data_IF_844583293552
#
_entry.id   IF_844583293552
#
_cell.length_a   1.000
_cell.length_b   1.000
_cell.length_c   1.000
_cell.angle_alpha   90.00
_cell.angle_beta   90.00
_cell.angle_gamma   90.00
#
_symmetry.space_group_name_H-M   'P 1'
#
loop_
_entity.id
_entity.type
_entity.pdbx_description
1 polymer ?
#
# COMPACT_ATOMS: atom_id res chain seq x y z
N UNK A 1 5.73 -1.69 42.54
CA UNK A 1 4.39 -2.60 41.94
C UNK A 1 3.48 -2.20 43.49
N UNK A 2 3.76 -2.43 44.46
CA UNK A 2 2.67 -2.08 45.48
C UNK A 2 1.94 -0.76 45.94
N UNK A 3 3.13 0.24 45.27
CA UNK A 3 2.50 1.73 46.00
C UNK A 3 1.75 2.02 44.64
N UNK A 4 1.95 1.87 43.55
CA UNK A 4 1.08 2.18 41.91
C UNK A 4 -0.33 1.62 42.34
N UNK A 5 -0.87 0.57 43.08
CA UNK A 5 -1.79 -0.13 43.11
C UNK A 5 -2.43 0.52 44.11
N UNK A 6 -2.09 0.93 45.44
CA UNK A 6 -2.41 1.64 46.69
C UNK A 6 -2.93 3.15 45.97
N UNK A 7 -2.03 3.99 45.28
CA UNK A 7 -2.29 5.09 44.72
C UNK A 7 -3.59 4.92 43.63
N UNK A 8 -3.66 3.93 42.87
CA UNK A 8 -4.69 3.65 41.98
C UNK A 8 -6.16 3.74 42.98
N UNK A 9 -5.97 2.78 43.67
CA UNK A 9 -7.60 2.43 44.19
C UNK A 9 -7.54 3.98 45.20
N UNK A 10 -6.83 4.97 45.78
CA UNK A 10 -7.09 5.95 46.07
C UNK A 10 -7.49 7.19 45.12
N UNK A 11 -7.08 6.93 43.75
CA UNK A 11 -7.64 7.83 43.04
C UNK A 11 -9.16 7.94 42.28
N UNK A 12 -9.22 6.40 41.83
CA UNK A 12 -10.26 5.97 41.46
C UNK A 12 -11.24 4.83 41.47
N UNK A 13 -10.72 4.55 43.13
CA UNK A 13 -11.87 3.31 43.61
C UNK A 13 -11.26 2.05 43.46
N UNK A 14 -11.68 1.04 44.21
CA UNK A 14 -11.28 -0.45 44.03
C UNK A 14 -11.90 -1.06 42.98
N UNK A 15 -13.84 -0.76 42.79
CA UNK A 15 -14.18 -1.17 41.69
C UNK A 15 -13.58 -1.03 40.15
N UNK A 16 -13.00 0.44 39.61
CA UNK A 16 -12.38 1.04 38.31
C UNK A 16 -11.25 0.46 38.64
N UNK A 17 -10.38 0.39 39.51
CA UNK A 17 -9.15 0.25 39.62
C UNK A 17 -8.45 -1.48 39.00
N UNK A 18 -9.91 -2.66 39.57
CA UNK A 18 -9.42 -3.91 39.33
C UNK A 18 -10.42 -4.41 37.98
N UNK A 19 -11.45 -3.13 37.66
CA UNK A 19 -11.77 -2.84 35.90
C UNK A 19 -10.40 -2.60 35.18
N UNK A 20 -9.04 -1.38 35.49
CA UNK A 20 -8.60 -1.26 34.38
C UNK A 20 -7.56 -2.22 34.41
N UNK A 21 -7.66 -2.85 35.49
CA UNK A 21 -6.47 -4.01 35.96
C UNK A 21 -6.68 -5.04 35.01
N UNK A 22 -7.95 -5.47 35.11
CA UNK A 22 -8.99 -6.99 34.07
C UNK A 22 -8.79 -6.24 32.28
N UNK A 23 -8.96 -5.31 32.21
CA UNK A 23 -8.61 -5.18 30.77
C UNK A 23 -7.36 -4.96 29.97
N UNK A 24 -6.81 -3.97 30.33
CA UNK A 24 -5.37 -3.67 29.80
C UNK A 24 -4.04 -4.49 31.01
N UNK A 25 -4.23 -4.94 31.91
CA UNK A 25 -3.47 -5.96 32.47
C UNK A 25 -2.53 -5.32 33.22
N UNK A 26 -1.91 -3.99 33.21
CA UNK A 26 -1.44 -3.25 33.81
C UNK A 26 -2.36 -1.96 34.26
N UNK A 27 -1.92 -1.00 35.18
CA UNK A 27 -2.51 0.40 35.89
C UNK A 27 -1.51 1.37 35.17
N UNK A 28 -2.28 2.22 34.51
CA UNK A 28 -1.40 3.62 33.79
C UNK A 28 -2.13 4.41 33.89
N UNK A 29 -1.13 5.08 34.46
CA UNK A 29 -1.60 6.67 34.85
C UNK A 29 -1.19 7.48 33.56
N UNK A 30 -1.92 8.42 33.38
CA UNK A 30 -2.23 9.33 31.76
C UNK A 30 -3.43 10.17 32.37
N UNK A 31 -3.34 11.42 31.14
CA UNK A 31 -4.06 12.19 30.92
C UNK A 31 -4.94 12.07 30.28
N UNK A 32 -6.55 12.30 30.21
CA UNK A 32 -7.58 11.60 29.62
C UNK A 32 -7.70 13.03 28.54
N UNK A 33 -8.11 12.50 26.62
CA UNK A 33 -7.81 13.34 25.90
C UNK A 33 -9.19 13.38 25.27
N UNK A 34 -10.09 12.22 25.36
CA UNK A 34 -11.28 12.22 24.73
C UNK A 34 -12.03 10.90 25.29
N UNK A 35 -13.02 10.78 24.15
CA UNK A 35 -13.62 9.58 24.25
C UNK A 35 -14.64 9.43 23.01
N UNK A 36 -14.90 8.53 22.25
CA UNK A 36 -15.19 8.58 20.88
C UNK A 36 -16.81 7.64 20.75
N UNK A 37 -17.49 7.83 20.06
CA UNK A 37 -18.75 7.62 19.86
C UNK A 37 -19.18 6.04 20.60
N UNK A 38 -18.12 5.29 20.50
CA UNK A 38 -18.51 3.93 20.70
C UNK A 38 -18.32 3.77 22.71
N UNK A 39 -18.12 5.16 23.42
CA UNK A 39 -17.48 5.07 24.36
C UNK A 39 -16.44 4.56 25.31
N UNK A 40 -15.51 4.27 24.03
CA UNK A 40 -13.83 4.49 24.54
C UNK A 40 -12.49 5.06 24.99
N UNK A 41 -12.30 5.14 25.87
CA UNK A 41 -11.46 6.13 26.21
C UNK A 41 -10.23 6.48 25.97
N UNK A 42 -9.61 7.28 25.30
CA UNK A 42 -8.20 7.76 25.28
C UNK A 42 -7.25 8.43 26.05
N UNK A 43 -6.54 8.03 25.93
CA UNK A 43 -5.75 8.40 27.36
C UNK A 43 -3.98 8.95 27.13
N UNK A 44 -3.43 9.57 26.75
CA UNK A 44 -2.01 9.87 27.02
C UNK A 44 -0.54 10.07 28.63
N UNK A 45 -0.01 9.66 28.19
CA UNK A 45 1.49 9.77 28.85
C UNK A 45 3.03 10.04 28.15
N UNK A 46 3.18 11.38 28.24
CA UNK A 46 4.58 11.54 27.59
C UNK A 46 5.47 11.15 28.43
N UNK A 47 5.62 10.70 29.51
CA UNK A 47 6.53 10.15 30.43
C UNK A 47 6.93 8.60 30.05
N UNK A 48 6.37 8.15 29.35
CA UNK A 48 6.27 6.62 29.21
C UNK A 48 7.19 6.77 27.73
N UNK A 49 7.66 5.12 27.79
CA UNK A 49 8.45 5.05 26.39
C UNK A 49 7.81 5.16 25.57
N UNK A 50 8.20 5.48 24.34
CA UNK A 50 7.70 5.42 22.99
C UNK A 50 7.02 4.45 22.39
N UNK A 51 5.96 4.53 22.31
CA UNK A 51 5.01 3.44 21.81
C UNK A 51 3.75 2.90 22.98
N UNK A 52 4.57 3.11 23.96
CA UNK A 52 3.67 2.62 25.01
C UNK A 52 2.49 3.65 25.77
N UNK A 53 3.19 5.26 25.34
CA UNK A 53 2.84 6.83 25.75
C UNK A 53 1.19 6.62 25.41
N UNK A 54 0.60 6.21 24.47
CA UNK A 54 -0.82 6.31 24.36
C UNK A 54 -1.52 5.07 24.18
N UNK A 55 -2.62 4.96 25.05
CA UNK A 55 -3.76 3.73 25.10
C UNK A 55 -5.05 3.82 25.17
N UNK A 56 -5.97 2.94 24.73
CA UNK A 56 -7.03 3.04 25.02
C UNK A 56 -8.08 2.51 26.27
N UNK A 57 -8.87 2.67 26.51
CA UNK A 57 -9.48 1.86 27.43
C UNK A 57 -11.31 1.25 26.54
N UNK A 58 -10.99 0.73 26.35
CA UNK A 58 -12.32 0.17 25.54
C UNK A 58 -13.88 0.00 26.38
N UNK A 59 -14.47 0.46 25.97
CA UNK A 59 -16.53 0.58 27.11
C UNK A 59 -16.59 -0.88 27.30
N UNK A 60 -16.26 -2.10 26.71
CA UNK A 60 -17.04 -3.40 26.85
C UNK A 60 -15.49 -3.87 27.37
N UNK A 61 -15.82 -4.17 28.75
CA UNK A 61 -14.26 -5.40 29.65
C UNK A 61 -13.97 -6.48 28.82
N UNK A 62 -15.47 -7.11 28.36
CA UNK A 62 -15.33 -8.99 28.13
C UNK A 62 -15.12 -9.04 26.77
N UNK A 63 -15.75 -8.07 25.59
CA UNK A 63 -15.28 -8.32 24.20
C UNK A 63 -15.00 -7.02 23.46
N UNK A 64 -13.73 -6.61 24.14
CA UNK A 64 -12.90 -5.85 23.52
C UNK A 64 -12.58 -6.38 22.18
N UNK A 65 -12.61 -5.26 21.30
CA UNK A 65 -11.68 -5.55 19.45
C UNK A 65 -11.18 -4.44 19.54
N UNK A 66 -9.80 -4.56 18.86
CA UNK A 66 -9.58 -3.29 18.13
C UNK A 66 -9.88 -2.70 16.70
N UNK A 67 -10.77 -3.28 16.15
CA UNK A 67 -11.43 -3.16 15.09
C UNK A 67 -12.67 -1.52 15.70
N UNK A 68 -13.02 -1.51 16.85
CA UNK A 68 -14.13 -1.03 17.55
C UNK A 68 -13.44 0.92 17.82
N UNK A 69 -12.22 0.88 17.39
CA UNK A 69 -11.39 2.22 17.33
C UNK A 69 -11.87 3.09 16.02
N UNK A 70 -12.60 3.97 16.74
CA UNK A 70 -13.31 5.01 15.41
C UNK A 70 -11.82 5.12 14.31
N UNK A 71 -12.63 5.95 13.19
CA UNK A 71 -11.08 5.88 12.27
C UNK A 71 -10.36 7.51 12.64
N UNK A 72 -11.09 8.11 13.14
CA UNK A 72 -10.76 9.57 13.94
C UNK A 72 -9.49 9.29 15.04
N UNK A 73 -9.50 8.32 16.15
CA UNK A 73 -9.17 8.23 16.55
C UNK A 73 -7.98 7.16 16.01
N UNK A 74 -8.46 6.17 15.51
CA UNK A 74 -6.63 5.18 15.12
C UNK A 74 -6.03 5.67 14.63
N UNK A 75 -5.75 7.38 13.92
CA UNK A 75 -4.68 7.33 13.60
C UNK A 75 -3.79 8.40 14.69
N UNK A 76 -4.98 9.02 15.79
CA UNK A 76 -3.98 9.73 16.68
C UNK A 76 -3.26 8.80 17.61
N UNK A 77 -3.98 7.25 18.10
CA UNK A 77 -3.38 6.28 18.88
C UNK A 77 -2.11 5.32 17.35
N UNK A 78 -2.15 5.37 16.61
CA UNK A 78 -0.93 4.36 15.90
C UNK A 78 -0.06 5.98 15.83
N UNK A 79 -0.08 7.15 16.10
CA UNK A 79 1.07 8.02 15.67
C UNK A 79 1.31 8.86 14.76
N UNK A 80 -0.29 8.72 13.55
CA UNK A 80 -0.22 8.87 12.26
C UNK A 80 -0.50 10.56 12.81
N UNK A 81 -0.85 11.16 13.61
CA UNK A 81 -1.16 12.66 13.95
C UNK A 81 -1.41 12.41 15.58
N UNK A 82 -0.47 13.91 15.69
CA UNK A 82 -0.10 14.65 16.99
C UNK A 82 -1.40 15.19 17.41
N UNK A 83 -2.34 15.79 16.63
CA UNK A 83 -3.54 16.29 17.25
C UNK A 83 -4.61 14.98 17.81
N UNK A 84 -5.57 14.96 18.87
CA UNK A 84 -6.12 14.17 19.05
C UNK A 84 -7.51 14.52 17.87
N UNK A 85 -8.57 13.93 17.51
CA UNK A 85 -9.68 14.42 16.60
C UNK A 85 -10.55 15.15 17.31
N UNK A 86 -10.43 16.05 18.10
CA UNK A 86 -11.55 16.90 18.73
C UNK A 86 -10.61 18.52 18.67
N UNK A 87 -9.31 18.33 18.13
CA UNK A 87 -8.43 19.58 17.95
C UNK A 87 -8.14 19.44 16.37
N UNK A 88 -8.32 18.66 15.92
CA UNK A 88 -8.03 18.61 14.44
C UNK A 88 -9.47 19.15 13.63
N UNK A 89 -9.36 20.20 12.91
CA UNK A 89 -10.16 20.65 11.89
C UNK A 89 -10.16 19.30 11.17
N UNK A 90 -11.35 18.68 11.61
CA UNK A 90 -11.28 17.54 10.30
C UNK A 90 -11.42 17.81 8.99
N UNK A 91 -10.40 16.97 8.50
CA UNK A 91 -9.88 17.39 6.81
C UNK A 91 -11.63 17.16 5.94
N UNK A 92 -11.54 18.46 5.51
CA UNK A 92 -13.32 18.33 5.16
C UNK A 92 -13.25 17.04 4.17
N UNK A 93 -14.06 16.35 4.54
CA UNK A 93 -14.32 15.08 3.69
C UNK A 93 -15.02 15.42 2.19
N UNK A 94 -13.16 15.41 1.19
CA UNK A 94 -13.69 15.57 -0.19
C UNK A 94 -14.44 14.18 -0.87
N UNK A 95 -15.73 14.51 -0.74
CA UNK A 95 -16.31 13.97 -1.63
C UNK A 95 -15.36 13.39 -3.38
N UNK A 96 -14.97 12.30 -3.13
CA UNK A 96 -14.33 11.46 -4.25
C UNK A 96 -15.20 11.86 -5.59
N UNK A 97 -15.75 12.82 -5.86
CA UNK A 97 -16.43 12.44 -7.05
C UNK A 97 -15.13 12.77 -8.30
N UNK A 98 -15.05 11.72 -8.80
CA UNK A 98 -14.57 11.86 -9.93
C UNK A 98 -15.69 12.51 -10.72
N UNK A 99 -15.22 13.63 -11.78
CA UNK A 99 -15.69 13.98 -12.71
C UNK A 99 -15.32 13.36 -14.02
N UNK A 100 -14.26 12.84 -13.98
CA UNK A 100 -13.60 12.31 -15.12
C UNK A 100 -12.42 10.95 -14.97
N UNK A 101 -12.33 10.14 -15.21
CA UNK A 101 -11.85 9.06 -15.51
C UNK A 101 -10.96 9.01 -16.88
N UNK A 102 -9.15 9.00 -16.84
CA UNK A 102 -8.22 9.04 -18.02
C UNK A 102 -8.28 7.89 -18.65
N UNK A 103 -9.26 6.94 -18.27
CA UNK A 103 -9.38 5.47 -18.71
C UNK A 103 -9.84 5.69 -20.39
N UNK A 104 -9.50 5.39 -20.98
CA UNK A 104 -9.57 5.53 -23.30
C UNK A 104 -10.94 4.26 -22.75
N UNK A 105 -11.58 4.12 -21.85
CA UNK A 105 -12.81 3.19 -21.82
C UNK A 105 -14.04 3.61 -21.59
N UNK A 106 -14.66 3.68 -21.78
CA UNK A 106 -16.20 4.01 -20.93
C UNK A 106 -17.11 3.14 -20.33
N UNK A 107 -16.55 1.87 -20.17
CA UNK A 107 -16.68 0.87 -19.17
C UNK A 107 -15.78 0.07 -19.02
N UNK A 108 -15.65 -0.69 -17.51
CA UNK A 108 -15.00 -1.17 -16.71
C UNK A 108 -14.72 -2.65 -17.37
N UNK A 109 -15.38 -2.98 -18.18
CA UNK A 109 -15.24 -4.20 -18.93
C UNK A 109 -14.66 -3.62 -20.91
N UNK A 110 -13.62 -4.61 -20.31
CA UNK A 110 -12.77 -4.27 -21.88
C UNK A 110 -13.23 -4.86 -23.14
N UNK A 111 -12.88 -4.59 -24.53
CA UNK A 111 -13.88 -4.80 -25.05
C UNK A 111 -13.85 -5.95 -25.77
N UNK A 112 -15.01 -6.41 -25.65
CA UNK A 112 -15.84 -8.10 -25.72
C UNK A 112 -16.14 -8.72 -26.98
N UNK A 113 -15.58 -7.74 -27.86
CA UNK A 113 -15.34 -7.97 -29.07
C UNK A 113 -14.40 -9.05 -29.79
N UNK A 114 -13.45 -8.38 -28.73
CA UNK A 114 -11.94 -8.41 -29.54
C UNK A 114 -11.54 -10.31 -28.47
N UNK A 115 -11.60 -10.96 -29.10
CA UNK A 115 -11.01 -12.54 -28.68
C UNK A 115 -9.98 -12.28 -27.71
N UNK A 116 -9.78 -13.27 -26.58
CA UNK A 116 -8.98 -12.59 -25.67
C UNK A 116 -7.43 -12.69 -26.58
N UNK A 117 -7.11 -11.65 -26.82
CA UNK A 117 -5.83 -11.26 -27.02
C UNK A 117 -4.79 -12.52 -26.09
N UNK A 118 -4.90 -13.97 -26.39
CA UNK A 118 -3.57 -14.13 -25.02
C UNK A 118 -2.52 -13.22 -25.12
N UNK A 119 -2.39 -12.43 -24.32
CA UNK A 119 -1.00 -11.70 -24.19
C UNK A 119 -0.34 -12.76 -23.43
N UNK A 120 0.39 -13.71 -24.01
CA UNK A 120 1.07 -14.44 -23.47
C UNK A 120 2.56 -13.68 -22.62
N UNK A 121 2.14 -14.41 -21.27
CA UNK A 121 3.76 -13.26 -20.94
C UNK A 121 4.80 -14.00 -20.92
N UNK A 122 5.51 -13.11 -22.06
CA UNK A 122 6.64 -13.39 -22.87
C UNK A 122 7.54 -13.71 -21.60
N UNK A 123 7.47 -13.05 -20.26
CA UNK A 123 8.65 -13.40 -19.16
C UNK A 123 8.44 -14.52 -18.91
N UNK A 124 7.76 -15.46 -18.78
CA UNK A 124 7.54 -16.80 -18.47
C UNK A 124 8.33 -17.89 -19.84
N UNK A 125 8.72 -16.89 -21.17
CA UNK A 125 8.98 -18.09 -22.27
C UNK A 125 11.35 -17.48 -21.62
N UNK A 126 11.52 -17.28 -21.24
CA UNK A 126 12.95 -17.39 -20.56
C UNK A 126 13.43 -18.47 -21.00
N UNK A 127 14.54 -18.45 -22.22
CA UNK A 127 15.65 -19.47 -22.86
C UNK A 127 16.68 -19.36 -21.69
N UNK A 128 16.69 -20.81 -21.36
CA UNK A 128 17.67 -21.25 -20.24
C UNK A 128 19.09 -21.03 -20.57
N UNK A 129 19.24 -20.26 -21.52
CA UNK A 129 20.82 -20.13 -21.68
C UNK A 129 20.93 -18.89 -23.19
N UNK A 130 21.68 -18.12 -23.16
CA UNK A 130 22.13 -17.00 -23.82
C UNK A 130 22.35 -17.51 -25.45
N UNK A 131 21.29 -16.58 -26.27
CA UNK A 131 21.10 -16.80 -27.78
C UNK A 131 20.63 -18.47 -27.90
N UNK A 132 20.29 -19.30 -27.21
CA UNK A 132 19.96 -20.14 -27.45
C UNK A 132 18.18 -20.74 -27.50
N UNK A 133 17.63 -19.47 -27.77
CA UNK A 133 15.91 -19.64 -28.24
C UNK A 133 15.16 -20.33 -27.13
N UNK A 134 14.17 -20.43 -27.76
CA UNK A 134 12.43 -21.00 -26.73
C UNK A 134 11.53 -21.77 -27.98
N UNK A 135 10.72 -22.10 -27.69
CA UNK A 135 9.30 -22.35 -28.40
C UNK A 135 9.24 -21.24 -29.62
N UNK A 136 9.34 -20.56 -29.17
CA UNK A 136 8.69 -18.70 -29.73
C UNK A 136 10.03 -18.07 -30.69
N UNK A 137 11.09 -18.48 -29.94
CA UNK A 137 12.24 -17.54 -30.51
C UNK A 137 13.27 -18.17 -30.84
N UNK A 138 13.64 -17.78 -32.33
CA UNK A 138 14.94 -18.73 -33.06
C UNK A 138 16.36 -18.64 -32.03
N UNK A 139 17.14 -19.39 -32.29
CA UNK A 139 18.50 -19.20 -32.14
C UNK A 139 19.10 -18.02 -32.62
N UNK A 140 19.62 -17.17 -31.62
CA UNK A 140 20.53 -15.62 -31.80
C UNK A 140 19.59 -14.54 -32.10
N UNK A 141 18.10 -14.45 -31.89
CA UNK A 141 16.81 -13.80 -31.99
C UNK A 141 17.35 -12.82 -30.44
N UNK A 142 17.15 -11.60 -30.57
CA UNK A 142 17.13 -10.82 -29.29
C UNK A 142 15.93 -11.21 -28.30
N UNK A 143 16.11 -11.30 -27.19
CA UNK A 143 14.73 -11.48 -25.90
C UNK A 143 13.84 -10.71 -26.58
N UNK A 144 12.74 -10.95 -26.27
CA UNK A 144 11.42 -10.26 -26.65
C UNK A 144 10.89 -9.61 -25.31
N UNK A 145 11.32 -10.17 -24.19
CA UNK A 145 10.62 -9.26 -22.33
C UNK A 145 11.50 -8.04 -22.21
N UNK A 146 10.71 -7.46 -21.49
CA UNK A 146 11.55 -6.35 -20.46
C UNK A 146 12.69 -6.45 -19.83
N UNK A 147 13.71 -6.13 -20.48
CA UNK A 147 14.92 -5.68 -20.11
C UNK A 147 14.63 -4.78 -19.13
N UNK A 148 15.36 -4.16 -17.73
CA UNK A 148 15.77 -2.70 -17.20
C UNK A 148 16.63 -2.10 -18.03
N UNK A 149 16.67 -0.32 -18.46
CA UNK A 149 17.50 0.02 -18.79
C UNK A 149 19.08 -0.15 -18.19
N UNK A 150 19.77 0.22 -18.96
CA UNK A 150 21.16 -0.17 -18.69
C UNK A 150 21.64 -1.81 -18.35
N UNK A 151 21.10 -2.85 -18.74
CA UNK A 151 21.09 -3.95 -18.01
C UNK A 151 22.20 -4.08 -19.41
N UNK A 152 23.05 -5.43 -19.23
CA UNK A 152 23.79 -5.20 -20.35
C UNK A 152 23.68 -6.75 -21.56
N UNK A 153 22.37 -6.94 -21.37
CA UNK A 153 22.26 -7.49 -22.51
C UNK A 153 20.48 -6.85 -23.19
N UNK A 154 20.75 -5.32 -22.92
CA UNK A 154 19.33 -4.68 -23.30
C UNK A 154 20.14 -4.20 -24.28
N UNK A 155 19.41 -3.92 -25.68
CA UNK A 155 19.90 -3.37 -26.86
C UNK A 155 19.68 -1.84 -26.74
N UNK A 156 18.79 -1.54 -26.04
CA UNK A 156 18.52 -0.14 -25.96
C UNK A 156 19.83 0.29 -24.65
N UNK A 157 20.30 -0.14 -24.08
CA UNK A 157 21.48 0.16 -22.86
C UNK A 157 23.01 0.32 -23.44
N UNK A 158 22.81 0.27 -24.92
CA UNK A 158 24.29 0.40 -25.66
C UNK A 158 24.55 1.84 -26.27
N UNK A 159 23.18 2.73 -26.14
CA UNK A 159 23.26 3.51 -26.82
C UNK A 159 22.77 4.72 -25.71
N UNK A 160 23.69 4.75 -24.58
CA UNK A 160 23.88 6.15 -23.88
C UNK A 160 23.58 5.71 -22.53
N UNK A 161 23.71 4.81 -22.18
CA UNK A 161 23.69 4.65 -20.51
C UNK A 161 21.89 4.89 -19.87
N UNK A 162 22.32 4.58 -18.62
CA UNK A 162 21.08 4.56 -17.64
C UNK A 162 20.06 6.33 -17.84
N UNK A 163 20.81 7.12 -17.89
CA UNK A 163 20.09 8.54 -17.88
C UNK A 163 19.99 9.32 -19.32
N UNK A 164 20.63 8.52 -20.57
CA UNK A 164 20.39 8.64 -21.79
C UNK A 164 19.69 8.25 -22.45
N UNK A 165 17.84 8.26 -22.30
CA UNK A 165 17.13 7.88 -23.40
C UNK A 165 16.89 8.62 -24.24
N UNK A 166 17.15 8.87 -25.35
CA UNK A 166 16.33 9.84 -26.31
C UNK A 166 15.03 9.40 -26.20
N UNK A 167 14.16 10.33 -26.29
CA UNK A 167 12.95 10.35 -26.33
C UNK A 167 12.03 9.69 -27.53
N UNK A 168 12.70 9.75 -28.37
CA UNK A 168 12.05 9.16 -29.54
C UNK A 168 11.87 7.70 -29.49
N UNK A 169 11.88 6.90 -28.36
CA UNK A 169 11.04 5.35 -28.58
C UNK A 169 10.23 5.36 -27.60
N UNK A 170 9.20 5.76 -28.47
CA UNK A 170 7.29 6.04 -27.87
C UNK A 170 7.57 4.44 -27.56
N UNK A 171 6.63 3.98 -26.47
CA UNK A 171 6.54 2.52 -26.48
C UNK A 171 5.39 1.85 -27.13
N UNK A 172 4.42 3.27 -27.73
CA UNK A 172 3.52 2.64 -28.61
C UNK A 172 3.11 3.93 -29.23
N UNK A 173 3.61 4.48 -30.28
CA UNK A 173 3.59 5.43 -31.66
C UNK A 173 2.45 4.73 -32.40
N UNK A 174 0.97 5.13 -32.60
CA UNK A 174 0.61 4.14 -33.05
C UNK A 174 0.52 4.88 -34.72
N UNK A 175 1.26 5.39 -35.35
CA UNK A 175 1.57 5.94 -36.77
C UNK A 175 2.98 5.38 -37.28
N UNK A 176 3.56 5.06 -36.41
CA UNK A 176 5.04 4.42 -36.22
C UNK A 176 5.48 2.95 -36.14
N UNK A 177 4.85 1.62 -36.55
CA UNK A 177 5.20 0.51 -35.95
C UNK A 177 6.25 -0.41 -36.14
N UNK A 178 7.14 0.54 -36.59
CA UNK A 178 8.79 -0.04 -36.69
C UNK A 178 9.80 0.67 -35.85
N UNK A 179 9.36 1.32 -35.11
CA UNK A 179 10.03 1.43 -33.77
C UNK A 179 9.66 0.11 -32.93
N UNK A 180 11.47 -0.55 -32.54
CA UNK A 180 11.50 -1.59 -31.94
C UNK A 180 10.76 -1.74 -31.05
N UNK A 181 10.03 -2.24 -30.59
CA UNK A 181 8.89 -2.69 -29.82
C UNK A 181 9.42 -3.78 -29.21
N UNK A 182 10.04 -4.23 -27.91
CA UNK A 182 10.63 -5.41 -27.94
C UNK A 182 9.39 -6.52 -27.74
N UNK A 183 8.45 -6.07 -28.13
CA UNK A 183 7.37 -7.20 -27.62
C UNK A 183 6.63 -7.82 -29.18
N UNK A 184 6.96 -7.64 -30.11
CA UNK A 184 6.89 -8.11 -31.25
C UNK A 184 8.14 -8.93 -32.05
N UNK A 185 8.11 -10.15 -32.38
CA UNK A 185 9.01 -10.58 -33.43
C UNK A 185 9.20 -9.82 -34.42
N UNK A 186 10.59 -9.65 -34.88
CA UNK A 186 11.15 -9.47 -36.39
C UNK A 186 10.21 -9.94 -37.43
N UNK A 187 9.31 -10.94 -37.54
CA UNK A 187 8.82 -10.97 -38.78
C UNK A 187 6.59 -11.57 -38.65
N UNK A 188 5.96 -11.46 -39.41
CA UNK A 188 4.63 -11.61 -39.42
C UNK A 188 4.23 -13.13 -38.47
N UNK A 189 3.18 -13.13 -38.11
CA UNK A 189 2.38 -14.27 -37.69
C UNK A 189 1.71 -15.27 -38.51
N UNK A 190 2.19 -15.01 -39.69
CA UNK A 190 2.17 -16.07 -40.71
C UNK A 190 3.17 -17.11 -41.31
N UNK A 191 4.61 -16.37 -40.27
CA UNK A 191 5.56 -17.99 -40.61
C UNK A 191 5.89 -18.67 -39.58
N UNK A 192 5.16 -18.81 -38.64
CA UNK A 192 5.56 -19.49 -37.36
C UNK A 192 4.97 -21.10 -37.71
#
# INVERSE_FOLDING_TARGET
MALTYWNAIRKWGLRETVRKMYMVGEINFGDFKGADSNGNKYYENRSKIYGTHRWVEYADCHNYDSSTVTPEWHGWLHNMHDTPPDQSADPKRHELTSSHDDCPYDTHVGPASAAPVLHQNLSGFRPRGYGVGNLFQKWGEPELYYKQPGHPANPISDKGGRFNTEPEVEFADPNNPTMLNPKKPLRSLDEL
#
